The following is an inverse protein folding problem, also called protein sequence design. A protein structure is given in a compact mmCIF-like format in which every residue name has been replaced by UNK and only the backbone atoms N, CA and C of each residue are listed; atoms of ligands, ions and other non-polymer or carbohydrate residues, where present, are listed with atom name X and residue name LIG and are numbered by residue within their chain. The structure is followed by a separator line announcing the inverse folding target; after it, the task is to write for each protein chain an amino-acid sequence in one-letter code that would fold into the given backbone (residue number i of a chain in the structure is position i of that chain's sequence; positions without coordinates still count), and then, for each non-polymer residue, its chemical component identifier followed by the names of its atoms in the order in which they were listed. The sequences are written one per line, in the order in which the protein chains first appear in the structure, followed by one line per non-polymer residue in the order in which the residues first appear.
data_IF_264825227815
#
_entry.id   IF_264825227815
#
_cell.length_a   1.000
_cell.length_b   1.000
_cell.length_c   1.000
_cell.angle_alpha   90.00
_cell.angle_beta   90.00
_cell.angle_gamma   90.00
#
_symmetry.space_group_name_H-M   'P 1'
#
loop_
_entity.id
_entity.type
_entity.pdbx_description
1 polymer ?
#
# COMPACT_ATOMS: atom_id res chain seq x y z
N UNK A 1 4.19 11.51 -1.99
CA UNK A 1 3.33 11.26 -2.44
C UNK A 1 2.76 9.78 -1.81
N UNK A 2 1.26 10.12 -1.08
CA UNK A 2 1.07 8.73 -0.64
C UNK A 2 -0.11 7.89 -1.36
N UNK A 3 0.91 6.72 -2.08
CA UNK A 3 0.01 6.15 -3.33
C UNK A 3 -0.48 4.80 -3.13
N UNK A 4 -0.13 4.63 -1.84
CA UNK A 4 -0.60 3.21 -1.18
C UNK A 4 -1.18 2.80 0.08
N UNK A 5 -2.01 2.34 0.62
CA UNK A 5 -2.47 2.41 2.22
C UNK A 5 -2.81 1.14 2.94
N UNK A 6 -1.18 0.44 2.56
CA UNK A 6 -0.80 -0.61 2.92
C UNK A 6 -0.67 -0.61 4.80
N UNK A 7 -0.40 0.68 5.12
CA UNK A 7 -0.39 0.48 6.56
C UNK A 7 -1.65 0.46 7.08
N UNK A 8 -2.60 0.93 6.19
CA UNK A 8 -3.76 1.33 6.64
C UNK A 8 -4.73 -0.20 6.86
N UNK A 9 -4.18 -0.66 6.05
CA UNK A 9 -4.71 -2.12 5.81
C UNK A 9 -3.83 -2.69 7.14
N UNK A 10 -2.87 -3.17 7.30
CA UNK A 10 -1.71 -4.00 8.21
C UNK A 10 -2.85 -3.54 9.23
N UNK A 11 -2.91 -2.00 9.93
CA UNK A 11 -3.47 -1.56 10.89
C UNK A 11 -4.75 -2.27 11.27
N UNK A 12 -5.74 -2.01 9.94
CA UNK A 12 -7.16 -2.40 10.44
C UNK A 12 -7.14 -4.45 10.40
N UNK A 13 -6.10 -4.90 10.14
CA UNK A 13 -6.25 -6.37 10.34
C UNK A 13 -5.58 -6.78 11.85
N UNK A 14 -3.95 -5.95 12.13
CA UNK A 14 -3.84 -6.12 13.25
C UNK A 14 -2.59 -6.49 13.28
N UNK A 15 -1.88 -7.11 11.56
CA UNK A 15 -0.96 -7.39 11.07
C UNK A 15 0.30 -6.39 10.99
N UNK A 16 1.37 -7.02 11.66
CA UNK A 16 2.68 -6.22 11.44
C UNK A 16 3.44 -6.26 10.34
N UNK A 17 4.31 -5.03 10.13
CA UNK A 17 5.49 -5.24 8.71
C UNK A 17 6.06 -6.42 8.91
N UNK A 18 7.07 -6.50 9.86
CA UNK A 18 7.52 -8.06 10.22
C UNK A 18 6.90 -9.62 9.94
N UNK A 19 6.09 -9.79 9.99
CA UNK A 19 5.41 -10.93 9.62
C UNK A 19 4.77 -10.58 8.00
N UNK A 20 4.57 -9.39 7.72
CA UNK A 20 4.26 -9.19 5.87
C UNK A 20 5.56 -9.14 5.52
N UNK A 21 6.52 -9.12 5.83
CA UNK A 21 7.71 -9.03 5.18
C UNK A 21 8.43 -10.38 4.89
N UNK A 22 8.13 -11.85 6.22
CA UNK A 22 7.96 -12.76 5.95
C UNK A 22 7.41 -12.92 5.17
N UNK A 23 6.09 -13.11 5.01
CA UNK A 23 4.94 -13.95 3.99
C UNK A 23 5.35 -13.75 2.71
N UNK A 24 5.93 -11.88 2.64
CA UNK A 24 6.15 -11.42 1.23
C UNK A 24 7.37 -11.84 1.04
N UNK A 25 8.67 -12.28 1.45
CA UNK A 25 10.29 -12.56 1.22
C UNK A 25 10.59 -11.60 0.53
N UNK A 26 10.51 -10.49 1.61
CA UNK A 26 11.62 -9.19 1.32
C UNK A 26 11.78 -9.05 2.91
N UNK A 27 13.26 -7.87 2.62
CA UNK A 27 13.65 -7.63 4.00
C UNK A 27 12.17 -6.54 4.76
N UNK A 28 12.49 -6.11 6.20
CA UNK A 28 11.93 -5.14 6.48
C UNK A 28 11.71 -4.18 6.04
N UNK A 29 13.33 -3.81 5.70
CA UNK A 29 13.20 -2.50 4.91
C UNK A 29 12.78 -2.18 3.62
N UNK A 30 12.58 -3.09 2.85
CA UNK A 30 11.83 -2.83 1.83
C UNK A 30 10.31 -2.80 2.34
N UNK A 31 9.77 -3.38 3.05
CA UNK A 31 8.78 -3.74 3.42
C UNK A 31 8.14 -1.96 3.95
N UNK A 32 9.51 -1.67 4.88
CA UNK A 32 8.88 -0.40 5.80
C UNK A 32 8.49 1.06 4.58
N UNK A 33 9.79 0.77 3.47
CA UNK A 33 9.63 1.29 2.62
C UNK A 33 7.95 1.52 2.05
N UNK A 34 7.30 0.28 1.41
CA UNK A 34 6.70 0.18 1.13
C UNK A 34 5.44 1.33 1.72
N UNK A 35 5.38 0.56 3.18
CA UNK A 35 4.23 1.26 4.08
C UNK A 35 4.44 2.84 4.40
N UNK A 36 6.10 2.93 3.83
CA UNK A 36 5.96 4.31 4.40
C UNK A 36 5.67 5.67 3.46
N UNK A 37 5.38 4.87 2.34
CA UNK A 37 5.58 5.46 0.49
C UNK A 37 6.17 5.91 0.54
N UNK A 38 7.89 5.35 0.61
CA UNK A 38 8.76 5.89 0.12
C UNK A 38 9.58 5.35 -1.03
N UNK A 39 9.23 4.59 -1.04
CA UNK A 39 8.83 3.71 -2.78
C UNK A 39 7.64 2.93 -2.64
N UNK A 40 7.43 2.43 -4.17
CA UNK A 40 6.21 1.91 -4.43
C UNK A 40 6.69 0.32 -4.77
N UNK A 41 5.74 -1.11 -4.17
CA UNK A 41 5.68 -2.37 -4.54
C UNK A 41 5.87 -2.25 -6.21
N UNK A 42 6.44 -3.13 -6.81
CA UNK A 42 5.66 -3.27 -8.61
C UNK A 42 4.31 -3.99 -8.22
N UNK A 43 3.81 -4.59 -9.86
CA UNK A 43 2.24 -4.79 -9.70
C UNK A 43 2.47 -6.24 -9.10
N UNK A 44 3.59 -7.31 -9.41
CA UNK A 44 3.76 -8.75 -9.02
C UNK A 44 3.58 -8.41 -6.98
N UNK A 45 4.26 -7.56 -6.64
CA UNK A 45 4.81 -7.55 -5.78
C UNK A 45 2.89 -7.07 -4.86
N UNK A 46 2.34 -5.93 -5.60
CA UNK A 46 1.18 -5.85 -4.90
C UNK A 46 0.32 -6.65 -4.98
N UNK A 47 0.26 -7.11 -5.87
CA UNK A 47 -0.67 -8.38 -6.29
C UNK A 47 -0.35 -9.38 -5.00
N UNK A 48 0.65 -9.95 -4.42
CA UNK A 48 1.21 -10.54 -3.83
C UNK A 48 0.75 -10.34 -2.43
N UNK A 49 1.01 -9.04 -1.94
CA UNK A 49 0.20 -8.23 -0.63
C UNK A 49 -0.91 -8.02 -0.79
N UNK A 50 -1.80 -8.51 -1.65
CA UNK A 50 -3.10 -8.59 -1.89
C UNK A 50 -3.41 -9.60 -1.65
N UNK A 51 -2.49 -10.35 -2.09
CA UNK A 51 -2.97 -12.08 -1.65
C UNK A 51 -3.00 -12.53 -0.07
N UNK A 52 -1.45 -12.28 0.32
CA UNK A 52 -1.28 -12.14 1.94
C UNK A 52 -2.64 -11.70 2.49
N UNK A 53 -2.97 -10.56 2.66
CA UNK A 53 -3.54 -9.65 3.30
C UNK A 53 -5.01 -10.16 3.33
N UNK A 54 -5.23 -10.71 1.85
CA UNK A 54 -7.14 -11.20 1.52
C UNK A 54 -7.90 -10.28 1.24
N UNK A 55 -7.08 -8.84 0.82
CA UNK A 55 -7.97 -8.00 0.44
C UNK A 55 -7.42 -8.05 -1.29
N UNK A 56 -8.41 -6.94 -1.83
CA UNK A 56 -8.10 -6.59 -3.53
C UNK A 56 -7.05 -5.80 -3.30
N UNK A 57 -6.29 -5.88 -4.67
CA UNK A 57 -5.25 -4.73 -4.62
C UNK A 57 -5.76 -3.19 -5.15
N UNK A 58 -7.10 -2.87 -5.32
CA UNK A 58 -7.40 -1.80 -5.02
C UNK A 58 -7.76 -1.31 -3.77
N UNK A 59 -7.75 -2.23 -3.05
CA UNK A 59 -8.00 -1.87 -1.29
C UNK A 59 -6.57 -1.40 -0.90
N UNK A 60 -5.42 -1.42 -1.47
CA UNK A 60 -4.38 -0.98 -1.30
C UNK A 60 -3.73 -0.18 -1.56
N UNK A 61 -4.50 0.62 -2.72
CA UNK A 61 -4.07 1.87 -3.69
C UNK A 61 -4.97 3.08 -2.93
N UNK A 62 -4.11 4.00 -2.63
CA UNK A 62 -5.41 5.42 -2.46
C UNK A 62 -5.85 5.57 -3.39
N UNK A 63 -6.88 6.34 -3.46
CA UNK A 63 -7.90 6.83 -3.87
C UNK A 63 -7.50 8.29 -4.62
N UNK A 64 -8.35 8.93 -5.72
CA UNK A 64 -7.82 10.22 -5.90
C UNK A 64 -7.82 11.47 -5.04
N UNK A 65 -8.67 11.04 -4.06
CA UNK A 65 -8.70 11.92 -2.84
C UNK A 65 -8.12 11.89 -1.88
N UNK A 66 -7.24 10.82 -1.38
CA UNK A 66 -6.35 10.75 -0.72
C UNK A 66 -4.96 11.28 -1.84
N UNK A 67 -4.95 11.10 -2.85
CA UNK A 67 -3.41 11.48 -3.60
C UNK A 67 -3.57 13.12 -3.95
N UNK A 68 -4.44 13.88 -4.46
CA UNK A 68 -4.69 14.89 -4.63
C UNK A 68 -5.75 15.59 -3.98
N UNK A 69 -5.54 16.84 -3.53
CA UNK A 69 -6.79 17.40 -3.15
C UNK A 69 -7.87 17.99 -4.05
N UNK A 70 -9.03 18.54 -3.33
CA UNK A 70 -10.15 18.41 -4.76
C UNK A 70 -10.01 19.30 -5.49
N UNK A 71 -9.09 20.56 -5.20
CA UNK A 71 -8.86 21.31 -6.74
C UNK A 71 -8.04 21.01 -7.39
N UNK A 72 -7.08 20.27 -7.58
CA UNK A 72 -6.27 19.54 -8.34
C UNK A 72 -7.32 18.74 -9.06
N UNK A 73 -7.89 17.84 -8.25
CA UNK A 73 -8.78 16.85 -9.22
C UNK A 73 -9.89 17.61 -10.19
N UNK A 74 -10.78 18.42 -9.73
CA UNK A 74 -11.77 18.58 -10.33
C UNK A 74 -11.13 19.61 -11.92
N UNK A 75 -10.04 19.56 -12.03
CA UNK A 75 -8.94 20.26 -12.67
C UNK A 75 -9.50 19.66 -14.32
N UNK A 76 -9.41 18.11 -13.67
CA UNK A 76 -9.34 17.06 -15.02
C UNK A 76 -10.19 17.15 -15.63
N UNK A 77 -11.71 17.30 -15.12
CA UNK A 77 -12.89 16.63 -16.40
C UNK A 77 -13.51 18.21 -16.32
#
# INVERSE_FOLDING_TARGET
MKLNRIKEVLDEKGISQTWLAKHLNKSYNSVNAYVCNRTQPNLENLLQISKILGVDMKDLISDAEERFNSNDIKQTF
#
